data_IF_856224749823
#
_entry.id   IF_856224749823
#
_cell.length_a   1.000
_cell.length_b   1.000
_cell.length_c   1.000
_cell.angle_alpha   90.00
_cell.angle_beta   90.00
_cell.angle_gamma   90.00
#
_symmetry.space_group_name_H-M   'P 1'
#
loop_
_entity.id
_entity.type
_entity.pdbx_description
1 polymer ?
#
# COMPACT_ATOMS: atom_id res chain seq x y z
N UNK A 1 6.58 -2.66 1.61
CA UNK A 1 6.13 -3.91 2.44
C UNK A 1 6.12 -3.43 3.47
N UNK A 2 7.55 -3.66 4.34
CA UNK A 2 8.09 -3.72 5.86
C UNK A 2 7.68 -2.29 6.42
N UNK A 3 7.57 -0.90 5.47
CA UNK A 3 6.98 0.24 6.40
C UNK A 3 5.42 -0.29 6.93
N UNK A 4 4.44 -0.57 5.72
CA UNK A 4 2.97 -0.71 5.66
C UNK A 4 2.63 -1.64 6.97
N UNK A 5 3.33 -3.08 7.02
CA UNK A 5 3.28 -3.99 8.32
C UNK A 5 3.34 -3.39 9.91
N UNK A 6 5.03 -2.44 9.68
CA UNK A 6 4.96 -1.63 10.83
C UNK A 6 4.17 -0.60 11.43
N UNK A 7 3.28 -0.15 10.36
CA UNK A 7 2.19 1.00 10.67
C UNK A 7 0.99 0.07 11.20
N UNK A 8 0.66 -1.13 10.83
CA UNK A 8 -0.26 -1.89 11.08
C UNK A 8 -0.25 -2.64 12.23
N UNK A 9 1.27 -3.05 12.76
CA UNK A 9 1.33 -3.62 14.21
C UNK A 9 1.40 -2.35 14.94
N UNK A 10 1.34 -0.82 14.79
CA UNK A 10 1.45 -0.01 15.72
C UNK A 10 0.20 0.55 15.98
N UNK A 11 -1.01 0.50 15.06
CA UNK A 11 -1.90 0.85 15.24
C UNK A 11 -3.22 -0.12 14.66
N UNK A 12 -3.88 -0.63 15.64
CA UNK A 12 -5.25 -1.61 15.71
C UNK A 12 -6.37 -1.22 14.53
N UNK A 13 -6.05 0.34 14.12
CA UNK A 13 -6.70 1.08 12.64
C UNK A 13 -6.11 0.63 11.46
N UNK A 14 -5.26 -0.33 11.34
CA UNK A 14 -4.42 -0.30 10.12
C UNK A 14 -4.33 -1.62 10.11
N UNK A 15 -4.60 -2.35 8.69
CA UNK A 15 -5.23 -3.53 8.48
C UNK A 15 -3.70 -3.17 7.26
N UNK A 16 -2.25 -4.23 6.74
CA UNK A 16 -1.53 -4.07 5.98
C UNK A 16 -1.22 -5.87 5.02
N UNK A 17 -1.30 -5.68 4.23
CA UNK A 17 -0.96 -6.90 3.84
C UNK A 17 -0.13 -7.23 1.95
N UNK A 18 0.45 -8.12 2.27
CA UNK A 18 2.18 -8.22 1.28
C UNK A 18 1.14 -9.15 0.20
N UNK A 19 1.48 -8.87 -1.35
CA UNK A 19 1.27 -9.48 -1.89
C UNK A 19 2.34 -9.98 -3.30
N UNK A 20 2.55 -11.07 -3.82
CA UNK A 20 3.39 -11.69 -4.42
C UNK A 20 2.97 -11.02 -5.54
N UNK A 21 3.24 -10.16 -6.86
CA UNK A 21 2.64 -9.62 -7.98
C UNK A 21 2.94 -11.20 -9.30
N UNK A 22 3.69 -11.70 -8.84
CA UNK A 22 3.78 -12.85 -10.02
C UNK A 22 3.10 -14.06 -9.52
N UNK A 23 2.38 -14.36 -8.32
CA UNK A 23 1.28 -15.33 -8.10
C UNK A 23 0.69 -14.78 -8.30
N UNK A 24 -0.31 -13.33 -7.96
CA UNK A 24 -1.46 -13.16 -8.39
C UNK A 24 -1.36 -12.39 -9.98
N UNK A 25 -1.59 -12.93 -10.62
CA UNK A 25 -1.43 -12.06 -11.37
C UNK A 25 -2.51 -11.57 -11.94
N UNK A 26 -3.71 -12.11 -11.40
CA UNK A 26 -5.31 -11.30 -11.76
C UNK A 26 -5.09 -10.37 -11.16
N UNK A 27 -5.04 -10.15 -10.02
CA UNK A 27 -4.76 -8.41 -9.03
C UNK A 27 -3.40 -7.71 -9.70
N UNK A 28 -2.55 -8.18 -9.95
CA UNK A 28 -1.48 -6.96 -10.73
C UNK A 28 -2.49 -6.64 -12.20
N UNK A 29 -3.16 -7.31 -12.70
CA UNK A 29 -3.78 -6.99 -13.89
C UNK A 29 -4.92 -5.96 -12.94
N UNK A 30 -6.04 -6.00 -12.30
CA UNK A 30 -6.37 -5.15 -11.74
C UNK A 30 -6.11 -4.07 -11.27
N UNK A 31 -5.30 -3.65 -10.87
CA UNK A 31 -4.21 -2.82 -9.90
C UNK A 31 -3.40 -2.23 -11.04
N UNK A 32 -2.82 -2.27 -12.15
CA UNK A 32 -2.46 -2.12 -13.72
C UNK A 32 -0.78 -1.58 -13.05
N UNK A 33 -0.42 -3.15 -12.47
CA UNK A 33 0.92 -3.17 -11.68
C UNK A 33 2.17 -3.29 -12.80
N UNK A 34 2.67 -1.82 -13.03
CA UNK A 34 3.92 -1.96 -14.06
C UNK A 34 4.97 -2.01 -13.36
N UNK A 35 5.25 -1.84 -12.10
CA UNK A 35 6.80 -1.82 -11.24
C UNK A 35 6.33 -2.14 -9.92
N UNK A 36 7.03 -2.39 -9.13
CA UNK A 36 6.80 -2.83 -7.50
C UNK A 36 8.24 -2.32 -6.92
N UNK A 37 7.78 -1.43 -5.91
CA UNK A 37 6.58 -1.54 -4.86
C UNK A 37 5.37 -0.47 -5.40
N UNK A 38 4.27 -1.61 -5.53
CA UNK A 38 2.93 -0.64 -4.96
C UNK A 38 2.15 -0.76 -4.42
N UNK A 39 1.40 0.31 -3.84
CA UNK A 39 0.81 0.08 -3.00
C UNK A 39 -0.54 0.92 -3.17
N UNK A 40 -1.42 0.18 -2.71
CA UNK A 40 -3.41 0.47 -2.72
C UNK A 40 -3.18 0.52 -1.72
N UNK A 41 -4.09 1.73 -0.76
CA UNK A 41 -4.90 2.45 0.51
C UNK A 41 -6.17 2.23 0.02
N UNK A 42 -7.42 1.34 0.58
CA UNK A 42 -8.17 1.59 0.45
C UNK A 42 -9.56 1.84 -1.15
N UNK A 43 -8.46 1.13 -2.12
CA UNK A 43 -8.81 1.36 -3.21
C UNK A 43 -8.82 2.63 -3.88
N UNK A 44 -8.36 3.40 -2.89
CA UNK A 44 -8.70 5.13 -3.31
C UNK A 44 -6.89 5.38 -3.59
N UNK A 45 -6.35 5.32 -2.54
CA UNK A 45 -5.14 5.95 -2.90
C UNK A 45 -4.29 4.80 -3.40
N UNK A 46 -3.05 5.16 -4.71
CA UNK A 46 -2.36 4.38 -5.33
C UNK A 46 -1.30 5.21 -5.64
N UNK A 47 0.17 4.38 -4.57
CA UNK A 47 1.66 5.14 -5.45
C UNK A 47 2.39 4.01 -5.50
N UNK A 48 3.49 3.98 -6.49
CA UNK A 48 4.50 3.43 -7.11
C UNK A 48 6.04 3.58 -6.37
N UNK A 49 6.45 2.78 -5.83
CA UNK A 49 8.08 3.00 -5.45
C UNK A 49 7.95 2.94 -4.11
N UNK A 50 9.07 3.17 -4.10
CA UNK A 50 9.65 3.43 -1.98
C UNK A 50 9.42 4.68 -2.11
N UNK A 51 8.33 5.37 -0.99
CA UNK A 51 8.13 6.50 -0.42
C UNK A 51 8.85 6.95 0.59
N UNK A 52 9.67 8.28 1.02
CA UNK A 52 9.90 8.27 2.38
C UNK A 52 8.96 8.17 3.13
N UNK A 53 9.37 7.87 4.68
CA UNK A 53 8.60 7.00 5.54
C UNK A 53 7.39 8.15 6.00
N UNK A 54 7.43 9.62 6.06
CA UNK A 54 7.24 10.81 5.93
C UNK A 54 5.93 10.93 5.41
N UNK A 55 5.93 10.87 3.76
CA UNK A 55 4.87 11.05 2.68
C UNK A 55 4.18 9.82 2.73
N UNK A 56 5.05 8.22 2.95
CA UNK A 56 3.86 7.20 3.36
C UNK A 56 3.09 7.63 4.29
N UNK A 57 2.91 7.86 5.55
CA UNK A 57 2.18 8.17 6.32
C UNK A 57 1.29 9.53 6.16
N UNK A 58 1.30 10.43 5.36
CA UNK A 58 0.28 11.74 4.92
C UNK A 58 -0.54 11.11 3.54
N UNK A 59 -0.30 9.92 3.13
CA UNK A 59 -0.77 9.62 2.28
C UNK A 59 -1.96 8.22 2.96
N UNK A 60 -1.39 7.55 3.61
CA UNK A 60 -2.00 6.87 4.93
C UNK A 60 -3.66 8.03 5.50
N UNK A 61 -2.92 8.83 6.10
CA UNK A 61 -4.15 9.78 6.85
C UNK A 61 -4.66 10.56 6.03
N UNK A 62 -4.64 10.66 4.51
CA UNK A 62 -5.13 11.10 3.29
C UNK A 62 -6.25 9.90 3.25
N UNK A 63 -6.23 9.04 2.94
CA UNK A 63 -7.27 7.67 3.12
C UNK A 63 -8.09 7.71 3.89
N UNK A 64 -7.84 8.06 5.64
CA UNK A 64 -8.59 7.80 6.87
C UNK A 64 -10.11 9.26 6.30
N UNK A 65 -9.58 10.28 5.67
CA UNK A 65 -10.64 11.21 5.83
C UNK A 65 -11.21 11.04 4.50
N UNK A 66 -11.08 10.52 3.39
CA UNK A 66 -11.81 10.03 1.76
C UNK A 66 -13.07 8.94 1.88
#
# INVERSE_FOLDING_TARGET
>A
MQFAHKLAFISDKISADAIDATEFIPLSQKYNVSGVPKVVINEKIIFEGALPEESFIEEVMAADKL
#
